data_IF_367824251383
#
_entry.id   IF_367824251383
#
_cell.length_a   1.000
_cell.length_b   1.000
_cell.length_c   1.000
_cell.angle_alpha   90.00
_cell.angle_beta   90.00
_cell.angle_gamma   90.00
#
_symmetry.space_group_name_H-M   'P 1'
#
loop_
_entity.id
_entity.type
_entity.pdbx_description
1 polymer ?
#
# COMPACT_ATOMS: atom_id res chain seq x y z
N UNK A 1 24.99 1.56 11.38
CA UNK A 1 24.14 1.65 10.67
C UNK A 1 24.81 0.47 9.09
N UNK A 2 23.22 0.85 8.22
CA UNK A 2 23.21 0.04 7.34
C UNK A 2 23.69 0.64 6.37
N UNK A 3 24.83 -0.17 5.62
CA UNK A 3 25.64 0.71 4.26
C UNK A 3 24.52 1.30 3.32
N UNK A 4 23.95 2.33 2.99
CA UNK A 4 22.88 2.39 1.92
C UNK A 4 23.88 2.64 0.78
N UNK A 5 23.14 2.32 -0.48
CA UNK A 5 23.41 2.60 -1.18
C UNK A 5 23.13 3.12 -2.01
N UNK A 6 23.79 4.18 -3.27
CA UNK A 6 23.06 5.07 -4.31
C UNK A 6 22.72 4.87 -5.52
N UNK A 7 21.78 4.69 -6.60
CA UNK A 7 21.75 4.33 -7.67
C UNK A 7 21.10 5.26 -8.86
N UNK A 8 21.64 5.18 -9.69
CA UNK A 8 20.65 6.30 -10.81
C UNK A 8 19.76 4.91 -11.60
N UNK A 9 18.73 5.33 -11.59
CA UNK A 9 17.35 4.90 -12.73
C UNK A 9 17.51 5.86 -14.56
N UNK A 10 17.78 5.45 -15.52
CA UNK A 10 18.26 6.22 -17.02
C UNK A 10 16.59 6.99 -17.11
N UNK A 11 15.74 6.84 -16.12
CA UNK A 11 13.96 7.04 -16.02
C UNK A 11 14.21 8.61 -16.17
N UNK A 12 13.32 9.08 -17.18
CA UNK A 12 13.51 10.94 -17.53
C UNK A 12 12.58 11.28 -16.46
N UNK A 13 11.50 10.51 -15.50
CA UNK A 13 10.69 11.11 -14.36
C UNK A 13 12.00 11.81 -13.34
N UNK A 14 10.95 12.56 -13.09
CA UNK A 14 11.84 13.14 -11.54
C UNK A 14 10.86 12.57 -10.18
N UNK A 15 12.08 11.36 -9.54
CA UNK A 15 11.55 10.19 -8.83
C UNK A 15 12.92 9.79 -8.03
N UNK A 16 12.51 9.03 -7.01
CA UNK A 16 13.31 8.29 -5.74
C UNK A 16 12.43 7.52 -5.55
N UNK A 17 13.30 6.35 -4.91
CA UNK A 17 12.72 4.92 -4.27
C UNK A 17 13.56 4.67 -3.69
N UNK A 18 13.17 4.24 -2.40
CA UNK A 18 13.94 2.89 -1.57
C UNK A 18 13.43 1.76 -1.42
N UNK A 19 14.49 0.34 -1.65
CA UNK A 19 14.09 -0.64 -1.37
C UNK A 19 15.39 -1.02 -0.37
N UNK A 20 15.06 -1.69 0.65
CA UNK A 20 15.75 -2.30 2.09
C UNK A 20 17.02 -1.09 1.96
N UNK A 21 18.43 -1.42 1.60
CA UNK A 21 19.60 -0.65 1.83
C UNK A 21 19.60 0.50 0.89
N UNK A 22 18.93 0.36 -0.14
CA UNK A 22 19.16 0.54 -1.93
C UNK A 22 18.51 1.85 -2.05
N UNK A 23 18.84 3.10 -2.29
CA UNK A 23 17.86 4.38 -2.70
C UNK A 23 18.08 4.31 -4.25
N UNK A 24 17.61 4.31 -5.18
CA UNK A 24 17.49 4.99 -6.42
C UNK A 24 16.39 6.10 -6.84
N UNK A 25 17.70 6.75 -7.92
CA UNK A 25 16.95 8.15 -7.93
C UNK A 25 17.13 8.13 -10.01
N UNK A 26 15.98 8.40 -9.93
CA UNK A 26 15.70 8.86 -11.66
C UNK A 26 16.62 9.70 -11.99
N UNK A 27 17.22 9.28 -14.04
CA UNK A 27 17.70 10.86 -14.17
C UNK A 27 16.71 12.34 -14.10
N UNK A 28 15.62 11.89 -14.37
CA UNK A 28 14.98 13.48 -14.40
C UNK A 28 15.12 13.84 -13.15
N UNK A 29 14.90 13.44 -11.90
CA UNK A 29 15.24 14.45 -10.50
C UNK A 29 16.81 14.50 -10.50
N UNK A 30 17.68 14.03 -11.11
CA UNK A 30 19.20 14.84 -11.09
C UNK A 30 19.07 15.67 -11.93
N UNK A 31 18.20 15.96 -12.64
CA UNK A 31 18.21 17.55 -13.69
C UNK A 31 17.83 18.75 -12.41
N UNK A 32 17.17 18.62 -11.54
CA UNK A 32 16.61 19.07 -10.32
C UNK A 32 17.73 19.88 -9.77
N UNK A 33 17.13 21.16 -8.80
CA UNK A 33 18.47 21.74 -7.97
C UNK A 33 18.69 20.57 -6.60
N UNK A 34 19.86 20.76 -6.70
CA UNK A 34 20.69 20.26 -5.21
C UNK A 34 20.01 19.96 -3.90
N UNK A 35 19.25 21.12 -3.95
CA UNK A 35 18.19 21.10 -2.70
C UNK A 35 17.17 20.47 -2.51
N UNK A 36 16.51 20.32 -3.70
CA UNK A 36 15.80 19.48 -3.83
C UNK A 36 16.10 17.85 -3.66
N UNK A 37 17.11 17.76 -4.86
CA UNK A 37 17.68 16.46 -4.91
C UNK A 37 18.16 16.01 -3.38
N UNK A 38 18.28 16.70 -2.46
CA UNK A 38 19.09 16.20 -1.08
C UNK A 38 17.37 16.46 -0.20
N UNK A 39 16.89 17.01 -0.57
CA UNK A 39 15.24 16.68 0.53
C UNK A 39 14.63 15.76 0.02
N UNK A 40 14.43 14.98 -1.27
CA UNK A 40 13.63 14.12 -1.92
C UNK A 40 14.78 12.81 -1.64
N UNK A 41 16.66 12.86 -1.30
CA UNK A 41 17.03 12.15 -0.74
C UNK A 41 16.76 11.57 0.90
N UNK A 42 16.55 13.19 1.46
CA UNK A 42 16.19 12.87 2.88
C UNK A 42 15.53 11.95 3.09
N UNK A 43 14.02 12.42 2.50
CA UNK A 43 12.69 11.50 2.84
C UNK A 43 13.08 9.91 2.60
N UNK A 44 13.70 9.50 1.70
CA UNK A 44 13.84 8.46 0.96
C UNK A 44 14.49 7.60 1.70
N UNK A 45 16.02 7.77 2.93
CA UNK A 45 16.35 8.02 4.04
C UNK A 45 16.02 7.92 4.91
N UNK A 46 14.36 8.00 5.53
CA UNK A 46 14.00 7.94 6.41
C UNK A 46 13.13 6.39 5.88
N UNK A 47 12.46 6.27 4.93
CA UNK A 47 12.30 4.83 4.28
C UNK A 47 13.11 3.93 5.00
N UNK A 48 14.31 4.08 4.39
CA UNK A 48 15.69 3.41 4.54
C UNK A 48 15.70 2.78 5.85
N UNK A 49 15.79 3.95 6.85
CA UNK A 49 16.31 3.81 7.95
C UNK A 49 14.86 3.04 9.09
N UNK A 50 13.44 3.17 8.79
CA UNK A 50 12.38 2.50 9.16
C UNK A 50 12.26 1.17 8.80
N UNK A 51 13.29 1.02 7.90
CA UNK A 51 12.61 -0.46 7.62
C UNK A 51 11.25 -0.37 6.61
N UNK A 52 11.07 0.69 6.04
CA UNK A 52 9.31 0.44 5.80
C UNK A 52 8.96 -0.01 4.69
N UNK A 53 10.08 -0.43 3.57
CA UNK A 53 9.90 -1.53 2.76
C UNK A 53 9.68 -2.94 2.83
N UNK A 54 10.32 -3.01 3.73
CA UNK A 54 10.09 -4.70 4.87
C UNK A 54 8.88 -5.08 5.04
N UNK A 55 8.25 -3.90 6.22
CA UNK A 55 7.18 -3.69 6.18
C UNK A 55 6.18 -4.24 5.27
N UNK A 56 6.06 -3.05 3.64
CA UNK A 56 5.40 -3.50 3.06
C UNK A 56 5.33 -4.77 2.14
N UNK A 57 6.11 -5.14 2.04
CA UNK A 57 6.25 -6.15 1.69
C UNK A 57 5.90 -7.31 2.54
N UNK A 58 6.51 -7.45 3.87
CA UNK A 58 5.77 -8.56 4.56
C UNK A 58 4.01 -8.44 4.63
N UNK A 59 3.56 -7.16 4.54
CA UNK A 59 2.00 -6.81 4.27
C UNK A 59 1.13 -7.47 3.59
N UNK A 60 1.95 -7.62 1.86
CA UNK A 60 1.45 -8.05 0.82
C UNK A 60 1.42 -9.38 1.19
N UNK A 61 2.63 -9.96 1.57
CA UNK A 61 3.10 -11.26 1.16
C UNK A 61 1.53 -11.94 2.29
N UNK A 62 1.68 -11.12 3.33
CA UNK A 62 0.71 -12.28 4.16
C UNK A 62 -0.90 -11.85 4.01
N UNK A 63 -1.54 -10.88 3.27
CA UNK A 63 -2.63 -10.91 2.56
C UNK A 63 -2.62 -11.71 1.73
N UNK A 64 -1.37 -12.15 0.97
CA UNK A 64 -1.44 -12.96 -0.48
C UNK A 64 -1.44 -14.48 0.30
N UNK A 65 -0.79 -15.00 1.17
CA UNK A 65 -1.23 -16.11 2.19
C UNK A 65 -2.06 -16.36 2.40
N UNK A 66 -2.97 -15.45 3.24
CA UNK A 66 -4.23 -15.34 3.76
C UNK A 66 -5.10 -15.97 2.93
N UNK A 67 -5.09 -15.50 1.61
CA UNK A 67 -5.61 -15.73 0.25
C UNK A 67 -6.08 -16.97 -0.06
N UNK A 68 -4.53 -17.31 -0.07
CA UNK A 68 -4.27 -18.33 -1.26
C UNK A 68 -4.39 -19.61 0.12
N UNK A 69 -4.19 -19.61 1.85
CA UNK A 69 -5.39 -20.46 2.28
C UNK A 69 -6.52 -20.81 2.19
N UNK A 70 -7.08 -19.56 2.31
CA UNK A 70 -8.53 -19.30 2.44
C UNK A 70 -9.22 -20.13 0.90
N UNK A 71 -8.88 -19.97 -0.29
CA UNK A 71 -8.93 -21.02 -1.39
C UNK A 71 -9.16 -22.13 -1.29
N UNK A 72 -7.88 -22.43 -0.40
CA UNK A 72 -7.29 -23.94 -0.45
C UNK A 72 -8.42 -24.46 0.17
N UNK A 73 -8.83 -23.87 1.55
CA UNK A 73 -9.76 -24.58 2.56
C UNK A 73 -11.05 -24.52 1.87
N UNK A 74 -11.46 -23.38 1.35
CA UNK A 74 -12.91 -23.49 0.79
C UNK A 74 -13.01 -24.53 -0.57
N UNK A 75 -12.12 -24.58 -1.28
CA UNK A 75 -12.22 -25.35 -2.34
C UNK A 75 -12.05 -27.17 -1.73
N UNK A 76 -11.45 -27.40 -0.77
CA UNK A 76 -11.43 -28.57 -0.24
C UNK A 76 -12.92 -28.78 0.45
N UNK A 77 -13.45 -27.63 1.02
CA UNK A 77 -14.66 -28.11 2.31
C UNK A 77 -15.95 -27.94 0.99
N UNK A 78 -16.25 -27.15 -0.16
CA UNK A 78 -16.98 -27.28 -1.20
C UNK A 78 -17.06 -28.32 -2.01
N UNK A 79 -15.74 -29.43 -1.66
CA UNK A 79 -15.80 -30.70 -2.37
C UNK A 79 -16.11 -31.42 -1.63
N UNK A 80 -15.86 -31.66 -0.52
CA UNK A 80 -16.10 -32.76 0.57
C UNK A 80 -17.96 -32.23 0.53
N UNK A 81 -18.23 -31.00 1.30
CA UNK A 81 -19.40 -30.40 1.40
C UNK A 81 -20.82 -31.45 0.24
N UNK A 82 -20.08 -30.94 -0.93
CA UNK A 82 -20.90 -31.17 -2.12
C UNK A 82 -21.17 -32.70 -2.41
N UNK A 83 -20.28 -33.37 -2.17
CA UNK A 83 -19.84 -35.34 -2.01
C UNK A 83 -20.91 -35.45 -1.24
N UNK A 84 -21.07 -35.50 0.01
CA UNK A 84 -21.65 -35.77 0.95
C UNK A 84 -22.90 -34.91 0.64
N UNK A 85 -23.61 -33.44 0.84
CA UNK A 85 -24.94 -33.27 -0.09
C UNK A 85 -25.45 -34.37 -1.01
N UNK A 86 -24.45 -34.64 -2.13
CA UNK A 86 -24.42 -35.25 -3.23
C UNK A 86 -25.34 -36.54 -3.02
N UNK A 87 -24.44 -37.29 -1.99
CA UNK A 87 -24.17 -38.82 -1.45
C UNK A 87 -25.92 -38.87 -0.71
N UNK A 88 -26.13 -37.97 0.18
CA UNK A 88 -27.21 -37.70 0.74
C UNK A 88 -29.02 -37.59 0.03
N UNK A 89 -28.86 -36.57 -0.91
CA UNK A 89 -30.07 -36.79 -1.63
C UNK A 89 -30.36 -37.60 -2.38
N UNK A 90 -28.98 -38.09 -3.19
CA UNK A 90 -29.49 -39.43 -4.01
C UNK A 90 -29.54 -41.22 -3.02
N UNK A 91 -29.91 -40.39 -1.71
CA UNK A 91 -30.63 -41.60 -1.28
C UNK A 91 -32.33 -40.86 -0.98
N UNK A 92 -32.37 -39.70 -0.76
CA UNK A 92 -33.80 -39.20 -0.62
C UNK A 92 -34.65 -39.16 -1.37
N UNK A 93 -33.85 -38.69 -3.37
CA UNK A 93 -34.51 -37.85 -3.93
C UNK A 93 -33.99 -39.06 -5.39
N UNK A 94 -34.34 -38.36 -6.81
CA UNK A 94 -34.37 -38.98 -8.03
C UNK A 94 -32.67 -38.28 -8.00
N UNK A 95 -31.81 -39.11 -8.73
CA UNK A 95 -30.44 -38.33 -9.11
C UNK A 95 -30.32 -37.24 -9.61
N UNK A 96 -30.99 -36.81 -10.68
CA UNK A 96 -31.71 -35.21 -11.25
C UNK A 96 -31.90 -34.12 -10.21
N UNK A 97 -32.37 -34.48 -9.36
CA UNK A 97 -33.20 -33.41 -8.33
C UNK A 97 -31.22 -33.48 -7.35
N UNK A 98 -31.15 -34.02 -6.96
CA UNK A 98 -29.85 -34.54 -6.38
C UNK A 98 -28.54 -33.11 -7.15
N UNK A 99 -28.26 -33.92 -8.42
CA UNK A 99 -27.33 -32.86 -8.56
C UNK A 99 -27.67 -31.43 -9.00
N UNK A 100 -29.11 -30.93 -9.01
CA UNK A 100 -29.51 -30.01 -9.56
C UNK A 100 -29.24 -29.32 -8.28
N UNK A 101 -29.82 -29.65 -6.75
CA UNK A 101 -30.00 -29.28 -5.47
C UNK A 101 -28.34 -29.04 -4.63
N UNK A 102 -28.22 -30.01 -5.30
CA UNK A 102 -26.32 -29.85 -4.60
C UNK A 102 -25.43 -28.96 -5.89
N UNK A 103 -25.91 -28.54 -7.31
CA UNK A 103 -25.22 -27.37 -7.58
C UNK A 103 -25.67 -26.14 -7.74
N UNK A 104 -26.92 -25.64 -7.19
CA UNK A 104 -27.15 -24.87 -6.66
C UNK A 104 -26.73 -24.24 -5.08
N UNK A 105 -26.80 -24.93 -4.23
CA UNK A 105 -26.03 -24.68 -3.36
C UNK A 105 -24.97 -24.33 -3.39
N UNK A 106 -24.07 -25.23 -3.83
CA UNK A 106 -22.51 -25.05 -4.08
C UNK A 106 -22.00 -23.55 -4.93
N UNK A 107 -22.92 -23.68 -5.75
CA UNK A 107 -22.91 -22.10 -6.76
C UNK A 107 -22.64 -20.95 -5.19
N UNK A 108 -24.34 -20.63 -4.58
CA UNK A 108 -24.32 -19.97 -3.59
C UNK A 108 -23.41 -19.96 -2.13
N UNK A 109 -22.60 -21.51 -2.21
CA UNK A 109 -21.43 -21.55 -0.96
C UNK A 109 -20.33 -20.47 -1.41
N UNK A 110 -20.43 -20.66 -2.88
CA UNK A 110 -18.72 -20.40 -3.82
C UNK A 110 -19.18 -18.88 -3.69
N UNK A 111 -20.47 -17.95 -4.15
CA UNK A 111 -20.81 -16.89 -4.64
C UNK A 111 -20.56 -15.96 -2.99
N UNK A 112 -20.84 -16.33 -2.09
CA UNK A 112 -20.64 -15.88 -0.50
C UNK A 112 -19.29 -15.79 -0.31
N UNK A 113 -18.52 -16.91 -0.40
CA UNK A 113 -17.17 -16.86 -0.14
C UNK A 113 -16.10 -16.04 -0.89
N UNK A 114 -16.57 -15.74 -2.19
CA UNK A 114 -16.64 -14.72 -3.17
C UNK A 114 -16.39 -12.98 -2.80
N UNK A 115 -17.49 -13.06 -2.10
CA UNK A 115 -17.76 -11.29 -1.35
C UNK A 115 -16.95 -11.74 -0.40
N UNK A 116 -16.81 -12.55 0.63
CA UNK A 116 -16.61 -12.43 1.77
C UNK A 116 -14.82 -12.53 1.63
N UNK A 117 -13.92 -12.77 0.82
CA UNK A 117 -12.92 -12.42 0.39
C UNK A 117 -12.77 -11.43 -0.15
N UNK A 118 -14.00 -10.45 -1.28
CA UNK A 118 -13.34 -9.44 -1.58
C UNK A 118 -13.55 -8.31 -0.60
N UNK A 119 -14.43 -8.60 0.64
CA UNK A 119 -14.79 -7.40 1.61
C UNK A 119 -13.08 -7.70 2.57
N UNK A 120 -12.62 -9.19 3.10
CA UNK A 120 -11.47 -8.86 3.39
C UNK A 120 -10.30 -8.66 2.61
N UNK A 121 -9.86 -8.67 1.61
CA UNK A 121 -8.69 -7.73 0.62
C UNK A 121 -9.21 -6.07 0.72
N UNK A 122 -10.46 -5.79 0.55
CA UNK A 122 -10.46 -4.51 0.54
C UNK A 122 -10.78 -3.58 1.49
N UNK A 123 -10.52 -4.60 2.92
CA UNK A 123 -10.34 -4.17 4.23
C UNK A 123 -8.68 -4.02 4.70
N UNK A 124 -8.24 -4.99 4.17
CA UNK A 124 -6.60 -4.82 3.82
C UNK A 124 -5.98 -3.94 3.46
N UNK A 125 -6.51 -3.47 2.31
CA UNK A 125 -6.11 -2.22 1.14
C UNK A 125 -6.18 -1.34 2.07
N UNK A 126 -7.45 -1.08 3.37
CA UNK A 126 -7.46 0.55 3.64
C UNK A 126 -6.50 0.55 4.55
N UNK A 127 -6.59 -0.60 5.46
CA UNK A 127 -5.37 -0.92 6.37
C UNK A 127 -3.80 -0.27 5.91
N UNK A 128 -3.58 -1.38 5.23
CA UNK A 128 -2.24 -0.74 4.00
C UNK A 128 -2.00 0.56 3.60
N UNK A 129 -3.56 0.79 2.99
CA UNK A 129 -3.00 2.75 2.46
C UNK A 129 -2.95 3.32 4.42
N UNK A 130 -3.41 3.03 5.00
CA UNK A 130 -3.45 3.88 6.68
C UNK A 130 -1.80 3.96 6.88
N UNK A 131 -1.33 2.51 6.57
CA UNK A 131 0.07 2.55 7.13
C UNK A 131 1.07 3.33 6.34
N UNK A 132 0.69 3.32 4.65
CA UNK A 132 1.90 3.56 3.87
C UNK A 132 1.59 5.33 3.94
N UNK A 133 0.54 5.77 4.19
CA UNK A 133 0.10 7.32 4.74
C UNK A 133 1.33 7.78 5.71
N UNK A 134 1.27 7.15 6.92
CA UNK A 134 1.88 7.04 8.13
C UNK A 134 3.32 7.07 7.81
N UNK A 135 4.07 6.16 6.80
CA UNK A 135 5.02 5.74 6.93
C UNK A 135 5.90 7.60 5.64
N UNK A 136 5.28 7.87 4.76
CA UNK A 136 5.07 9.39 4.02
C UNK A 136 5.31 10.29 5.14
N UNK A 137 4.23 10.55 5.71
CA UNK A 137 4.05 11.60 6.84
C UNK A 137 4.98 11.84 7.66
N UNK A 138 6.20 10.33 8.58
CA UNK A 138 7.27 10.20 8.75
C UNK A 138 8.41 10.44 8.12
N UNK A 139 8.36 10.41 6.89
CA UNK A 139 9.25 10.16 6.05
C UNK A 139 9.53 11.90 5.64
N UNK A 140 8.40 12.58 5.45
CA UNK A 140 8.31 13.97 5.63
C UNK A 140 8.75 14.88 6.70
N UNK A 141 8.66 14.03 8.06
CA UNK A 141 8.75 14.80 8.98
C UNK A 141 10.33 14.47 9.26
N UNK A 142 10.92 14.12 8.81
CA UNK A 142 12.75 13.59 8.71
C UNK A 142 13.03 14.57 8.13
N UNK A 143 12.77 15.18 6.63
CA UNK A 143 13.31 16.15 6.09
C UNK A 143 13.49 17.24 7.19
N UNK A 144 12.37 18.00 7.90
CA UNK A 144 12.26 19.25 9.24
C UNK A 144 13.63 18.63 9.42
N UNK A 145 13.83 17.44 10.15
CA UNK A 145 14.79 17.31 11.46
C UNK A 145 16.35 17.20 10.39
N UNK A 146 15.89 17.10 9.02
CA UNK A 146 17.57 17.30 8.17
C UNK A 146 17.83 19.11 8.15
N UNK A 147 16.80 19.90 8.32
CA UNK A 147 16.87 21.07 7.61
C UNK A 147 16.77 21.41 5.94
N UNK A 148 15.88 20.49 5.39
CA UNK A 148 15.65 20.24 3.91
C UNK A 148 14.13 20.20 3.23
N UNK A 149 13.54 20.31 4.85
CA UNK A 149 12.05 20.65 4.57
C UNK A 149 11.36 22.09 3.75
N UNK A 150 11.94 23.16 3.39
CA UNK A 150 11.57 23.94 2.35
C UNK A 150 11.87 23.50 1.37
N UNK A 151 12.83 22.96 0.46
CA UNK A 151 13.05 21.93 -0.57
C UNK A 151 12.06 21.09 -0.97
N UNK A 152 11.67 20.03 -0.04
CA UNK A 152 10.77 19.53 0.09
C UNK A 152 9.11 19.71 -0.37
N UNK A 153 8.85 20.86 -0.05
CA UNK A 153 7.59 21.46 0.31
C UNK A 153 7.44 22.03 -1.14
N UNK A 154 8.66 22.83 -1.55
CA UNK A 154 8.27 23.41 -3.08
C UNK A 154 8.38 22.53 -4.01
N UNK A 155 8.96 21.33 -4.02
CA UNK A 155 9.03 19.69 -4.92
C UNK A 155 7.72 19.13 -4.68
N UNK A 156 7.15 19.13 -3.39
CA UNK A 156 5.33 18.99 -3.37
C UNK A 156 4.57 19.76 -3.86
N UNK A 157 4.69 21.02 -4.18
CA UNK A 157 3.72 22.16 -4.79
C UNK A 157 3.81 22.22 -5.84
N UNK A 158 5.18 21.96 -6.70
CA UNK A 158 5.22 21.69 -7.71
C UNK A 158 4.52 19.93 -8.57
N UNK A 159 4.55 18.99 -7.39
CA UNK A 159 4.01 18.01 -8.20
C UNK A 159 2.53 18.32 -8.07
N UNK A 160 2.03 18.77 -7.11
CA UNK A 160 0.68 18.90 -7.36
C UNK A 160 -0.15 19.75 -8.69
N UNK A 161 0.75 20.83 -8.96
CA UNK A 161 0.62 21.61 -10.07
C UNK A 161 0.41 20.53 -11.63
N UNK A 162 1.62 19.35 -11.43
CA UNK A 162 1.62 18.72 -12.84
C UNK A 162 0.80 17.57 -12.54
N UNK A 163 0.59 17.05 -11.29
CA UNK A 163 -0.54 15.82 -11.46
C UNK A 163 -2.31 16.18 -11.58
N UNK A 164 -2.33 17.05 -11.78
CA UNK A 164 -3.73 17.61 -11.65
C UNK A 164 -4.97 17.00 -11.74
N UNK A 165 -4.98 16.00 -12.25
CA UNK A 165 -6.19 14.76 -12.12
C UNK A 165 -6.96 14.63 -11.08
N UNK A 166 -8.30 15.57 -11.39
CA UNK A 166 -9.81 14.76 -10.70
C UNK A 166 -9.73 12.97 -10.45
N UNK A 167 -9.14 12.51 -9.32
CA UNK A 167 -8.71 11.32 -8.60
C UNK A 167 -10.42 10.95 -7.81
N UNK A 168 -10.59 9.68 -8.08
CA UNK A 168 -12.27 9.52 -7.59
C UNK A 168 -11.61 9.52 -6.23
N UNK A 169 -12.87 9.54 -5.11
CA UNK A 169 -13.18 9.11 -3.70
C UNK A 169 -12.22 7.82 -3.51
N UNK A 170 -12.45 6.91 -4.23
CA UNK A 170 -11.59 5.37 -3.70
C UNK A 170 -10.50 5.00 -4.24
N UNK A 171 -10.03 5.50 -5.13
CA UNK A 171 -8.92 6.09 -5.43
C UNK A 171 -7.87 6.57 -4.51
N UNK A 172 -8.01 7.65 -4.03
CA UNK A 172 -7.47 8.42 -2.48
C UNK A 172 -7.50 7.85 -1.40
N UNK A 173 -8.95 7.11 -1.22
CA UNK A 173 -8.89 5.96 0.39
C UNK A 173 -7.53 4.90 -0.17
N UNK A 174 -7.65 4.46 -1.50
CA UNK A 174 -6.08 3.56 -1.67
C UNK A 174 -5.51 3.52 -2.22
N UNK A 175 -4.65 4.92 -2.27
CA UNK A 175 -3.71 5.56 -2.74
C UNK A 175 -2.56 5.31 -1.61
N UNK A 176 -1.14 4.78 -2.06
CA UNK A 176 -0.24 4.67 -1.26
C UNK A 176 0.44 5.88 -0.62
N UNK A 177 0.33 6.95 -1.55
CA UNK A 177 0.84 8.16 -0.97
C UNK A 177 -0.68 9.30 -0.68
N UNK A 178 -0.06 9.90 0.03
CA UNK A 178 -1.08 11.19 0.76
C UNK A 178 -1.19 11.88 -0.59
N UNK A 179 -2.11 13.00 -0.57
CA UNK A 179 -2.04 13.99 -1.18
C UNK A 179 -1.48 15.16 -1.28
N UNK A 180 -0.08 15.70 -1.94
CA UNK A 180 1.01 16.72 -1.46
C UNK A 180 0.54 17.55 -0.54
N UNK A 181 -0.62 18.25 -1.04
CA UNK A 181 -0.72 19.30 -0.05
C UNK A 181 -0.99 18.62 1.66
N UNK A 182 -1.54 17.58 1.39
CA UNK A 182 -1.96 17.01 2.99
C UNK A 182 -0.73 16.71 3.64
N UNK A 183 0.93 15.88 2.98
CA UNK A 183 2.51 16.00 3.27
C UNK A 183 2.60 17.33 3.57
N UNK A 184 2.47 18.21 2.62
CA UNK A 184 3.08 19.84 2.98
C UNK A 184 2.47 20.11 4.59
N UNK A 185 1.15 19.95 5.01
CA UNK A 185 0.35 20.83 5.93
C UNK A 185 0.94 20.04 7.30
N UNK A 186 1.35 18.54 6.87
CA UNK A 186 2.38 17.74 7.59
C UNK A 186 4.06 18.09 8.21
N UNK A 187 4.30 18.28 7.17
CA UNK A 187 5.47 19.23 7.47
C UNK A 187 5.56 20.41 7.98
N UNK A 188 4.40 21.54 8.02
CA UNK A 188 4.51 22.66 8.84
C UNK A 188 4.12 22.64 10.00
N UNK A 189 3.37 21.81 10.21
CA UNK A 189 3.08 21.06 11.43
C UNK A 189 4.08 20.79 11.98
N UNK A 190 4.83 20.03 11.61
CA UNK A 190 6.19 19.30 12.82
C UNK A 190 7.53 20.37 12.78
N UNK A 191 6.97 21.41 11.57
CA UNK A 191 8.09 22.23 11.75
C UNK A 191 7.12 23.58 13.15
N UNK A 192 6.60 23.96 12.96
CA UNK A 192 5.82 24.54 14.22
C UNK A 192 6.12 23.72 15.77
N UNK A 193 6.21 22.28 15.71
CA UNK A 193 6.21 21.59 16.71
C UNK A 193 8.01 21.72 17.18
N UNK A 194 8.74 21.87 15.78
CA UNK A 194 10.09 21.72 16.75
C UNK A 194 10.33 22.87 16.97
N UNK A 195 10.06 24.43 16.46
CA UNK A 195 10.25 25.64 17.19
C UNK A 195 9.43 25.98 18.40
N UNK A 196 8.46 25.14 18.49
CA UNK A 196 7.73 25.53 20.25
C UNK A 196 9.18 24.49 20.95
N UNK A 197 9.75 23.76 20.93
CA UNK A 197 10.34 23.18 22.03
C UNK A 197 11.68 23.77 21.90
N UNK A 198 11.84 24.35 21.09
CA UNK A 198 13.21 25.26 21.47
C UNK A 198 13.06 26.71 21.50
N UNK A 199 12.16 26.86 22.33
CA UNK A 199 11.60 27.97 22.93
C UNK A 199 11.78 28.15 24.31
N UNK A 200 11.53 26.56 24.94
CA UNK A 200 11.51 26.20 26.50
C UNK A 200 13.24 25.78 27.01
#
# INVERSE_FOLDING_TARGET
CPKIKLYINPSPTRNAFSLGNKITVTRGLMEENDSVIQAVLSHELSHTLHYDSHFSALLQVNILAACCIFLIVEFGAVLIFGLLLFILLCMACSRFAAITITGIITKLIRGFSRLFLRVLVLLHSIVAAIFFRQQEYSADSFTVKLGTSLPMKLFLEDLAQTEGVEVSLMERLLSDHPDPYARIANIEKTESQATQIQVI
#
